data_IF_699390880448
#
_entry.id   IF_699390880448
#
_cell.length_a   1.000
_cell.length_b   1.000
_cell.length_c   1.000
_cell.angle_alpha   90.00
_cell.angle_beta   90.00
_cell.angle_gamma   90.00
#
_symmetry.space_group_name_H-M   'P 1'
#
loop_
_entity.id
_entity.type
_entity.pdbx_description
1 polymer ?
#
# COMPACT_ATOMS: atom_id res chain seq x y z
N UNK A 1 -78.99 29.57 44.94
CA UNK A 1 -78.21 29.19 46.12
C UNK A 1 -77.11 28.24 44.66
N UNK A 2 -76.10 28.75 44.53
CA UNK A 2 -75.12 28.32 43.92
C UNK A 2 -74.40 27.34 44.44
N UNK A 3 -74.05 26.48 43.96
CA UNK A 3 -73.28 24.95 44.82
C UNK A 3 -71.98 24.72 43.76
N UNK A 4 -71.23 25.58 44.32
CA UNK A 4 -69.89 25.23 43.74
C UNK A 4 -69.07 23.96 43.93
N UNK A 5 -68.74 22.99 42.86
CA UNK A 5 -68.61 21.69 42.76
C UNK A 5 -66.62 21.80 42.69
N UNK A 6 -66.03 21.47 43.78
CA UNK A 6 -64.29 21.52 44.42
C UNK A 6 -64.21 20.34 43.22
N UNK A 7 -63.55 20.26 42.27
CA UNK A 7 -62.98 19.04 41.60
C UNK A 7 -62.19 18.92 42.46
N UNK A 8 -61.67 17.84 43.73
CA UNK A 8 -60.47 17.26 43.71
C UNK A 8 -59.65 16.88 42.64
N UNK A 9 -58.47 16.97 42.55
CA UNK A 9 -57.32 16.66 41.67
C UNK A 9 -56.73 15.92 42.49
N UNK A 10 -56.66 14.32 42.03
CA UNK A 10 -55.67 13.15 42.99
C UNK A 10 -54.38 13.22 42.48
N UNK A 11 -54.14 13.53 43.38
CA UNK A 11 -52.07 13.80 43.00
C UNK A 11 -51.01 12.58 42.81
N UNK A 12 -51.62 11.59 42.64
CA UNK A 12 -51.73 10.29 42.44
C UNK A 12 -51.89 9.99 40.56
N UNK A 13 -52.91 10.61 40.04
CA UNK A 13 -52.86 10.99 38.74
C UNK A 13 -51.64 11.67 38.12
N UNK A 14 -51.37 12.45 38.33
CA UNK A 14 -50.41 13.97 38.07
C UNK A 14 -48.80 12.98 38.20
N UNK A 15 -48.80 12.52 39.12
CA UNK A 15 -47.46 11.80 39.28
C UNK A 15 -47.09 10.68 38.12
N UNK A 16 -48.13 9.83 38.06
CA UNK A 16 -48.06 9.16 36.88
C UNK A 16 -48.09 9.19 35.92
N UNK A 17 -48.60 10.36 35.14
CA UNK A 17 -48.47 11.29 33.74
C UNK A 17 -47.49 11.85 33.95
N UNK A 18 -46.35 12.24 34.53
CA UNK A 18 -45.18 12.73 34.43
C UNK A 18 -44.17 11.54 34.80
N UNK A 19 -44.52 10.69 34.94
CA UNK A 19 -43.52 9.44 35.30
C UNK A 19 -43.38 8.83 33.62
N UNK A 20 -45.46 8.71 33.03
CA UNK A 20 -45.10 8.33 31.92
C UNK A 20 -44.31 9.04 30.34
N UNK A 21 -44.49 10.50 30.86
CA UNK A 21 -43.68 11.58 29.97
C UNK A 21 -42.45 11.30 29.69
N UNK A 22 -41.96 11.36 31.29
CA UNK A 22 -40.52 11.55 31.71
C UNK A 22 -40.06 10.07 31.01
N UNK A 23 -40.37 9.04 31.14
CA UNK A 23 -40.13 7.44 30.04
C UNK A 23 -39.92 7.74 29.15
N UNK A 24 -41.10 8.01 28.29
CA UNK A 24 -41.45 8.57 26.69
C UNK A 24 -40.31 9.68 25.97
N UNK A 25 -39.80 10.36 26.92
CA UNK A 25 -38.73 11.19 26.83
C UNK A 25 -37.28 10.94 26.86
N UNK A 26 -37.27 9.92 27.87
CA UNK A 26 -36.24 9.12 27.80
C UNK A 26 -36.09 7.89 26.63
N UNK A 27 -37.11 7.00 26.38
CA UNK A 27 -37.27 6.32 24.98
C UNK A 27 -36.59 7.14 23.85
N UNK A 28 -37.52 8.54 23.87
CA UNK A 28 -37.05 9.10 22.45
C UNK A 28 -35.46 9.80 22.22
N UNK A 29 -35.12 10.22 23.57
CA UNK A 29 -34.25 10.80 23.55
C UNK A 29 -32.91 9.53 23.37
N UNK A 30 -33.23 8.09 23.33
CA UNK A 30 -32.63 6.82 23.63
C UNK A 30 -32.49 6.11 21.77
N UNK A 31 -33.70 6.81 20.89
CA UNK A 31 -33.55 5.93 20.01
C UNK A 31 -32.95 7.57 19.09
N UNK A 32 -33.06 8.60 19.52
CA UNK A 32 -32.20 9.68 18.66
C UNK A 32 -30.41 9.52 19.12
N UNK A 33 -30.33 8.81 19.60
CA UNK A 33 -28.92 8.34 19.92
C UNK A 33 -28.58 7.01 19.58
N UNK A 34 -29.28 6.33 18.62
CA UNK A 34 -29.23 5.44 17.26
C UNK A 34 -27.79 5.67 16.65
N UNK A 35 -26.59 5.77 17.10
CA UNK A 35 -25.84 6.82 16.03
C UNK A 35 -25.32 5.62 15.06
N UNK A 36 -25.45 6.34 13.58
CA UNK A 36 -25.51 6.05 12.38
C UNK A 36 -24.35 5.35 12.16
N UNK A 37 -23.90 4.45 12.33
CA UNK A 37 -22.54 3.82 11.78
C UNK A 37 -21.91 3.22 10.51
N UNK A 38 -21.63 4.21 9.76
CA UNK A 38 -20.38 4.51 8.90
C UNK A 38 -20.03 2.83 8.99
N UNK A 39 -20.78 1.76 7.72
CA UNK A 39 -20.22 0.26 7.46
C UNK A 39 -19.36 0.30 7.06
N UNK A 40 -17.66 -0.08 7.32
CA UNK A 40 -16.52 0.08 6.49
C UNK A 40 -15.85 -1.72 6.28
N UNK A 41 -16.01 -2.06 5.09
CA UNK A 41 -15.84 -4.02 5.06
C UNK A 41 -14.30 -4.35 4.45
N UNK A 42 -14.06 -5.03 5.21
CA UNK A 42 -12.87 -5.41 4.86
C UNK A 42 -12.61 -6.56 4.48
N UNK A 43 -12.32 -6.72 3.32
CA UNK A 43 -11.79 -7.42 2.39
C UNK A 43 -10.58 -8.38 2.38
N UNK A 44 -10.41 -9.19 2.90
CA UNK A 44 -8.71 -9.96 3.07
C UNK A 44 -9.28 -11.69 3.12
N UNK A 45 -7.51 -12.08 1.67
CA UNK A 45 -7.50 -13.58 1.72
C UNK A 45 -7.34 -13.95 2.89
N UNK A 46 -7.86 -15.56 2.82
CA UNK A 46 -7.33 -16.38 4.11
C UNK A 46 -5.90 -17.17 4.43
N UNK A 47 -5.78 -17.19 2.90
CA UNK A 47 -4.18 -17.39 2.33
C UNK A 47 -3.27 -16.59 2.83
N UNK A 48 -3.13 -14.96 2.52
CA UNK A 48 -2.57 -14.44 3.09
C UNK A 48 -1.81 -14.32 4.42
N UNK A 49 -0.39 -14.21 4.55
CA UNK A 49 0.56 -13.62 5.43
C UNK A 49 -0.47 -13.64 7.20
N UNK A 50 -0.27 -14.33 7.79
CA UNK A 50 -1.29 -14.36 8.97
C UNK A 50 -1.01 -12.55 10.04
N UNK A 51 0.50 -12.28 9.45
CA UNK A 51 1.04 -10.88 9.84
C UNK A 51 0.73 -9.59 9.46
N UNK A 52 0.41 -9.87 8.00
CA UNK A 52 0.09 -8.52 7.13
C UNK A 52 -1.50 -8.21 7.84
N UNK A 53 -2.20 -9.34 8.04
CA UNK A 53 -3.41 -9.20 7.95
C UNK A 53 -4.10 -8.24 9.15
N UNK A 54 -3.20 -8.95 10.62
CA UNK A 54 -3.06 -8.70 12.10
C UNK A 54 -2.76 -7.00 11.60
N UNK A 55 -1.77 -6.64 10.73
CA UNK A 55 -0.49 -5.02 10.74
C UNK A 55 -2.12 -4.39 10.13
N UNK A 56 -2.59 -5.02 9.35
CA UNK A 56 -3.75 -4.01 8.33
C UNK A 56 -4.77 -3.60 9.05
N UNK A 57 -5.43 -4.87 10.36
CA UNK A 57 -6.34 -4.29 11.13
C UNK A 57 -6.20 -3.59 11.89
N UNK A 58 -5.47 -3.71 12.99
CA UNK A 58 -4.75 -3.01 13.81
C UNK A 58 -4.30 -1.91 13.57
N UNK A 59 -3.83 -1.32 12.38
CA UNK A 59 -3.61 0.37 11.40
C UNK A 59 -5.29 0.78 11.59
N UNK A 60 -5.67 0.15 11.39
CA UNK A 60 -7.65 0.52 11.30
C UNK A 60 -7.75 1.09 12.33
N UNK A 61 -7.87 0.32 13.32
CA UNK A 61 -8.35 0.08 14.44
C UNK A 61 -7.81 1.05 15.57
N UNK A 62 -6.34 1.17 15.34
CA UNK A 62 -5.71 2.42 16.02
C UNK A 62 -5.93 3.65 15.39
N UNK A 63 -6.22 4.00 14.04
CA UNK A 63 -6.34 4.82 13.40
C UNK A 63 -7.57 5.95 13.44
N UNK A 64 -8.46 4.63 13.71
CA UNK A 64 -9.66 5.49 14.36
C UNK A 64 -10.03 5.72 15.64
N UNK A 65 -9.32 5.36 16.33
CA UNK A 65 -8.99 5.54 17.73
C UNK A 65 -8.37 6.70 17.90
N UNK A 66 -7.17 6.93 17.30
CA UNK A 66 -6.65 8.06 17.93
C UNK A 66 -7.03 9.57 16.92
N UNK A 67 -7.80 9.41 15.83
CA UNK A 67 -8.70 10.58 15.62
C UNK A 67 -10.32 10.31 15.80
N UNK A 68 -10.35 9.40 17.36
CA UNK A 68 -11.80 9.45 17.77
C UNK A 68 -13.13 9.76 17.11
N UNK A 69 -12.72 8.77 16.08
CA UNK A 69 -13.80 8.71 15.19
C UNK A 69 -14.85 7.65 15.67
N UNK A 70 -15.90 7.68 16.36
CA UNK A 70 -16.96 6.79 16.79
C UNK A 70 -18.17 6.94 15.92
N UNK A 71 -18.34 7.29 14.34
CA UNK A 71 -19.41 6.62 13.65
C UNK A 71 -18.85 5.75 12.65
N UNK A 72 -17.77 4.92 12.94
CA UNK A 72 -17.36 3.95 11.67
C UNK A 72 -17.15 2.63 12.64
N UNK A 73 -17.88 1.81 11.87
CA UNK A 73 -17.79 0.13 12.54
C UNK A 73 -17.20 -0.50 11.25
N UNK A 74 -16.00 -1.40 11.88
CA UNK A 74 -15.23 -1.98 10.60
C UNK A 74 -15.59 -3.32 11.06
N UNK A 75 -15.87 -3.79 9.74
CA UNK A 75 -16.80 -5.48 9.14
C UNK A 75 -15.46 -6.21 8.20
N UNK A 76 -14.97 -7.68 8.83
CA UNK A 76 -13.83 -8.39 8.50
C UNK A 76 -15.01 -9.27 7.29
N UNK A 77 -14.29 -9.31 5.84
CA UNK A 77 -14.96 -10.50 5.31
C UNK A 77 -13.56 -11.08 4.90
N UNK A 78 -13.35 -12.63 4.82
CA UNK A 78 -12.20 -13.39 4.59
C UNK A 78 -13.38 -14.27 3.07
N UNK A 79 -12.22 -14.55 2.03
CA UNK A 79 -12.68 -15.36 0.87
C UNK A 79 -11.23 -16.20 0.82
N UNK A 80 -11.37 -17.45 0.06
CA UNK A 80 -10.41 -18.40 -0.05
C UNK A 80 -9.79 -18.30 -1.49
N UNK A 81 -10.95 -18.08 -2.70
CA UNK A 81 -10.29 -18.04 -3.87
C UNK A 81 -11.20 -16.64 -4.34
N UNK A 82 -10.74 -16.24 -5.92
CA UNK A 82 -11.22 -15.11 -6.53
C UNK A 82 -12.78 -15.74 -6.73
N UNK A 83 -13.31 -16.56 -7.06
CA UNK A 83 -14.30 -17.36 -6.89
C UNK A 83 -15.82 -16.80 -5.53
N UNK A 84 -14.86 -17.17 -4.31
CA UNK A 84 -15.40 -16.81 -2.98
C UNK A 84 -15.41 -15.57 -3.20
N UNK A 85 -14.34 -14.42 -3.51
CA UNK A 85 -14.90 -12.91 -3.47
C UNK A 85 -15.53 -12.30 -4.28
N UNK A 86 -16.15 -13.02 -5.53
CA UNK A 86 -16.90 -12.54 -6.22
C UNK A 86 -18.17 -13.33 -5.97
N UNK A 87 -18.44 -13.99 -5.56
CA UNK A 87 -19.74 -14.43 -4.31
C UNK A 87 -20.00 -13.99 -3.56
N UNK A 88 -19.09 -13.18 -2.60
CA UNK A 88 -18.98 -12.48 -1.49
C UNK A 88 -19.54 -11.06 -2.23
N UNK A 89 -18.74 -10.79 -2.91
CA UNK A 89 -19.14 -9.13 -3.37
C UNK A 89 -20.54 -9.14 -4.27
N UNK A 90 -21.23 -9.95 -4.56
CA UNK A 90 -22.22 -10.58 -5.57
C UNK A 90 -23.44 -10.41 -4.43
N UNK A 91 -23.18 -10.87 -3.01
CA UNK A 91 -24.21 -10.54 -2.11
C UNK A 91 -24.10 -9.49 -1.21
N UNK A 92 -23.22 -8.66 -1.12
CA UNK A 92 -22.63 -7.70 0.27
C UNK A 92 -22.14 -6.28 -0.68
N UNK A 93 -22.03 -6.40 -2.10
CA UNK A 93 -21.76 -5.28 -3.07
C UNK A 93 -22.91 -3.92 -3.30
N UNK A 94 -23.62 -3.78 -2.29
CA UNK A 94 -24.74 -2.83 -2.53
C UNK A 94 -24.43 -1.13 -2.53
N UNK A 95 -25.62 -0.50 -3.06
CA UNK A 95 -24.79 0.85 -3.29
C UNK A 95 -24.65 1.88 -1.99
N UNK A 96 -23.26 2.65 -2.16
CA UNK A 96 -22.82 3.55 -0.68
C UNK A 96 -22.12 2.59 0.16
N UNK A 97 -21.73 1.15 -0.57
CA UNK A 97 -21.02 0.41 0.61
C UNK A 97 -19.02 0.71 0.55
N UNK A 98 -18.51 0.94 1.13
CA UNK A 98 -17.01 0.95 1.02
C UNK A 98 -16.72 -0.30 1.22
N UNK A 99 -15.61 -0.63 0.60
CA UNK A 99 -14.83 -1.66 1.50
C UNK A 99 -13.32 -1.76 1.03
N UNK A 100 -12.46 -1.74 1.88
CA UNK A 100 -11.57 -2.25 1.89
C UNK A 100 -10.44 -3.00 2.04
N UNK A 101 -9.56 -3.39 1.06
CA UNK A 101 -8.88 -5.00 1.29
C UNK A 101 -8.21 -4.75 -0.30
N UNK A 102 -8.59 -6.60 -1.30
CA UNK A 102 -7.71 -6.89 -2.16
C UNK A 102 -6.07 -6.60 -2.10
N UNK A 103 -5.67 -7.59 -1.45
CA UNK A 103 -4.34 -7.24 -1.64
C UNK A 103 -3.24 -7.44 -2.56
N UNK A 104 -3.38 -8.53 -3.59
CA UNK A 104 -3.26 -8.54 -4.90
C UNK A 104 -3.97 -7.86 -6.20
N UNK A 105 -3.30 -7.51 -7.50
CA UNK A 105 -3.91 -7.65 -8.47
C UNK A 105 -5.44 -8.39 -8.77
N UNK A 106 -5.17 -9.58 -9.32
CA UNK A 106 -6.04 -10.42 -9.48
C UNK A 106 -7.35 -10.10 -8.72
N UNK A 107 -7.03 -10.19 -6.95
CA UNK A 107 -8.29 -9.76 -6.56
C UNK A 107 -8.93 -8.32 -7.10
N UNK A 108 -8.07 -7.18 -6.56
CA UNK A 108 -8.47 -6.15 -7.43
C UNK A 108 -9.18 -5.71 -8.98
N UNK A 109 -9.02 -6.99 -9.89
CA UNK A 109 -9.41 -6.73 -11.37
C UNK A 109 -10.64 -7.58 -10.76
N UNK A 110 -11.19 -8.45 -10.00
CA UNK A 110 -12.74 -8.81 -9.57
C UNK A 110 -13.24 -7.81 -9.32
N UNK A 111 -13.45 -6.76 -8.26
CA UNK A 111 -13.85 -5.75 -7.43
C UNK A 111 -14.17 -4.33 -8.57
N UNK A 112 -13.04 -4.13 -9.33
CA UNK A 112 -13.64 -3.51 -10.58
C UNK A 112 -14.75 -3.84 -11.55
N UNK A 113 -15.21 -5.30 -10.93
CA UNK A 113 -16.07 -5.59 -11.99
C UNK A 113 -17.77 -5.15 -11.33
N UNK A 114 -17.80 -4.33 -10.35
CA UNK A 114 -18.65 -4.06 -9.49
C UNK A 114 -18.63 -2.57 -9.21
N UNK A 115 -17.74 -1.48 -9.79
CA UNK A 115 -18.11 -0.26 -10.21
C UNK A 115 -18.97 -0.11 -10.45
N UNK A 116 -19.79 -0.50 -11.40
CA UNK A 116 -21.46 -0.06 -11.79
C UNK A 116 -22.14 0.27 -10.61
N UNK A 117 -22.06 0.05 -9.27
CA UNK A 117 -22.99 -0.33 -8.09
C UNK A 117 -22.80 0.79 -6.85
N UNK A 118 -22.10 2.05 -7.68
CA UNK A 118 -22.10 3.14 -6.49
C UNK A 118 -21.71 2.58 -5.32
N UNK A 119 -20.13 2.31 -5.39
CA UNK A 119 -19.42 1.36 -4.17
C UNK A 119 -18.15 1.69 -4.25
N UNK A 120 -17.48 2.22 -3.29
CA UNK A 120 -15.81 2.36 -2.93
C UNK A 120 -15.22 1.45 -2.89
N UNK A 121 -13.84 1.20 -3.50
CA UNK A 121 -13.00 -0.09 -3.13
C UNK A 121 -11.72 0.70 -2.96
N UNK A 122 -11.17 0.65 -1.38
CA UNK A 122 -9.75 0.68 -1.60
C UNK A 122 -8.96 -0.38 -1.92
N UNK A 123 -8.35 -0.26 -2.65
CA UNK A 123 -7.39 -1.42 -2.63
C UNK A 123 -5.89 -1.44 -2.43
N UNK A 124 -5.48 -2.42 -2.16
CA UNK A 124 -3.28 -2.37 -2.03
C UNK A 124 -2.85 -2.92 -2.92
N UNK A 125 -3.32 -3.08 -4.13
CA UNK A 125 -2.19 -3.14 -5.23
C UNK A 125 -1.51 -2.46 -6.00
N UNK A 126 -0.40 -2.94 -6.35
CA UNK A 126 0.55 -1.84 -7.03
C UNK A 126 0.18 -1.86 -8.87
N UNK A 127 -0.67 -2.27 -9.37
CA UNK A 127 -0.54 -2.25 -10.60
C UNK A 127 -1.97 -0.68 -11.01
N UNK A 128 -0.97 -0.15 -11.38
CA UNK A 128 -1.82 1.47 -11.26
C UNK A 128 -3.04 1.55 -12.30
N UNK A 129 -2.68 0.57 -13.44
CA UNK A 129 -3.72 0.28 -14.86
C UNK A 129 -5.37 -0.41 -13.97
N UNK A 130 -5.00 -0.53 -12.53
CA UNK A 130 -6.43 -1.33 -12.07
C UNK A 130 -7.28 0.07 -11.44
N UNK A 131 -6.70 0.91 -11.13
CA UNK A 131 -7.36 2.09 -10.60
C UNK A 131 -8.47 2.39 -11.61
N UNK A 132 -9.67 2.80 -10.92
CA UNK A 132 -11.62 3.14 -11.59
C UNK A 132 -12.21 4.48 -10.92
N UNK A 133 -13.00 4.65 -11.63
CA UNK A 133 -13.99 5.18 -10.70
C UNK A 133 -14.35 4.84 -9.64
N UNK A 134 -14.57 3.29 -9.01
CA UNK A 134 -14.59 3.31 -7.85
C UNK A 134 -13.68 2.39 -7.16
N UNK A 135 -12.50 2.06 -7.84
CA UNK A 135 -11.41 1.86 -7.47
C UNK A 135 -10.08 2.73 -6.47
N UNK A 136 -9.92 3.20 -5.95
CA UNK A 136 -8.79 3.56 -5.32
C UNK A 136 -7.67 2.86 -4.58
N UNK A 137 -6.41 3.46 -5.42
CA UNK A 137 -5.20 2.46 -4.86
C UNK A 137 -4.47 2.92 -4.12
N UNK A 138 -4.39 2.35 -3.13
CA UNK A 138 -3.71 2.87 -1.39
C UNK A 138 -2.39 1.95 -1.20
N UNK A 139 -1.38 2.46 -2.30
CA UNK A 139 0.03 2.05 -2.49
C UNK A 139 0.80 2.64 -2.79
N UNK A 140 2.43 2.31 -2.42
CA UNK A 140 3.51 3.13 -3.24
C UNK A 140 3.88 2.66 -4.15
N UNK A 141 3.69 3.22 -5.57
CA UNK A 141 4.12 2.80 -6.92
C UNK A 141 5.41 3.10 -6.62
N UNK A 142 6.33 1.84 -7.57
CA UNK A 142 7.83 2.02 -7.67
C UNK A 142 8.07 3.06 -8.98
N UNK A 143 7.77 3.09 -9.71
CA UNK A 143 7.54 3.73 -11.02
C UNK A 143 7.36 5.49 -10.77
N UNK A 144 6.43 6.11 -9.82
CA UNK A 144 6.80 7.06 -9.22
C UNK A 144 7.66 7.65 -8.68
N UNK A 145 8.00 6.79 -7.24
CA UNK A 145 9.59 6.38 -6.75
C UNK A 145 10.91 6.21 -7.73
N UNK A 146 10.79 5.80 -8.54
CA UNK A 146 11.91 5.82 -9.31
C UNK A 146 11.56 7.16 -9.94
N UNK A 147 10.59 7.55 -10.86
CA UNK A 147 10.44 9.01 -11.73
C UNK A 147 10.95 10.40 -10.66
N UNK A 148 10.44 10.04 -9.44
CA UNK A 148 11.17 11.18 -8.41
C UNK A 148 13.00 10.84 -8.11
N UNK A 149 13.27 9.85 -8.05
CA UNK A 149 14.87 9.53 -8.31
C UNK A 149 15.14 10.19 -9.26
N UNK A 150 14.97 9.83 -10.75
CA UNK A 150 15.70 10.22 -11.72
C UNK A 150 15.48 11.54 -11.70
N UNK A 151 14.71 12.78 -11.21
CA UNK A 151 14.38 14.00 -11.39
C UNK A 151 15.98 14.37 -10.50
N UNK A 152 16.83 13.91 -9.98
CA UNK A 152 17.93 14.33 -9.29
C UNK A 152 19.49 13.98 -9.46
N UNK A 153 19.24 13.17 -11.15
CA UNK A 153 20.47 13.22 -11.77
C UNK A 153 20.76 13.47 -12.72
N UNK A 154 21.97 14.29 -12.58
CA UNK A 154 22.15 15.36 -14.10
C UNK A 154 21.95 14.47 -15.21
N UNK A 155 21.62 15.08 -16.45
CA UNK A 155 21.91 14.48 -17.76
C UNK A 155 22.56 13.78 -17.85
N UNK A 156 22.84 12.79 -18.74
CA UNK A 156 24.27 12.00 -19.38
C UNK A 156 24.25 10.88 -18.26
N UNK A 157 23.60 10.78 -17.15
CA UNK A 157 24.22 10.19 -15.94
C UNK A 157 24.25 8.77 -16.04
N UNK A 158 25.37 7.87 -16.02
CA UNK A 158 25.61 6.50 -15.86
C UNK A 158 25.31 5.48 -14.71
N UNK A 159 23.98 5.16 -14.95
CA UNK A 159 23.46 4.37 -13.84
C UNK A 159 23.58 3.33 -14.00
N UNK A 160 23.94 1.74 -12.67
CA UNK A 160 24.15 0.96 -12.67
C UNK A 160 22.95 0.56 -11.70
N UNK A 161 21.98 -0.81 -11.92
CA UNK A 161 20.75 -1.36 -11.09
C UNK A 161 21.09 -2.64 -10.94
N UNK A 162 21.90 -2.77 -9.52
CA UNK A 162 21.12 -3.58 -8.40
C UNK A 162 19.83 -4.35 -7.79
N UNK A 163 19.07 -5.30 -8.59
CA UNK A 163 17.81 -5.69 -8.04
C UNK A 163 17.86 -7.47 -7.33
N UNK A 164 17.01 -7.07 -6.46
CA UNK A 164 16.82 -8.62 -6.15
C UNK A 164 15.90 -9.63 -7.15
N UNK A 165 16.22 -10.91 -7.21
CA UNK A 165 15.29 -12.04 -8.05
C UNK A 165 14.19 -11.86 -7.67
N UNK A 166 13.03 -11.66 -7.39
CA UNK A 166 11.83 -11.46 -6.68
C UNK A 166 10.72 -10.66 -8.06
N UNK A 167 9.48 -10.48 -7.22
CA UNK A 167 8.32 -10.02 -8.19
C UNK A 167 8.82 -8.37 -8.44
N UNK A 168 8.81 -7.69 -7.43
CA UNK A 168 9.02 -5.79 -7.43
C UNK A 168 11.02 -5.84 -8.16
N UNK A 169 12.15 -6.55 -7.89
CA UNK A 169 13.01 -6.16 -8.54
C UNK A 169 13.02 -6.65 -10.02
N UNK A 170 12.65 -7.47 -10.41
CA UNK A 170 11.88 -7.68 -11.89
C UNK A 170 10.71 -6.79 -12.38
N UNK A 171 10.30 -6.56 -11.89
CA UNK A 171 9.07 -5.04 -11.82
C UNK A 171 9.95 -4.07 -12.34
N UNK A 172 10.92 -3.53 -11.41
CA UNK A 172 11.95 -2.37 -11.34
C UNK A 172 12.61 -2.48 -12.75
N UNK A 173 13.17 -3.95 -12.66
CA UNK A 173 14.21 -3.93 -14.16
C UNK A 173 12.91 -3.55 -15.36
N UNK A 174 12.00 -3.65 -15.39
CA UNK A 174 11.16 -3.66 -16.42
C UNK A 174 11.19 -2.43 -17.01
N UNK A 175 11.15 -1.48 -15.52
CA UNK A 175 10.22 -0.27 -15.80
C UNK A 175 11.51 1.10 -16.05
N UNK A 176 12.56 0.29 -15.78
CA UNK A 176 13.48 1.67 -14.97
C UNK A 176 13.77 2.21 -16.74
N UNK A 177 14.19 1.28 -17.34
CA UNK A 177 14.23 2.06 -19.21
C UNK A 177 13.53 3.49 -19.97
N UNK A 178 12.31 3.22 -19.52
CA UNK A 178 11.63 4.50 -20.09
C UNK A 178 11.49 5.35 -19.77
N UNK A 179 11.95 4.96 -18.00
CA UNK A 179 12.18 6.16 -16.95
C UNK A 179 13.21 6.68 -17.16
N UNK A 180 14.47 6.12 -17.28
CA UNK A 180 16.33 6.82 -17.28
C UNK A 180 15.81 6.93 -18.74
N UNK A 181 15.27 7.06 -20.17
CA UNK A 181 15.29 7.70 -21.20
C UNK A 181 14.75 9.09 -21.31
N UNK A 182 13.44 8.82 -20.60
CA UNK A 182 12.88 10.60 -20.21
C UNK A 182 13.80 11.72 -19.47
N UNK A 183 14.97 11.06 -18.67
CA UNK A 183 15.92 11.89 -17.30
C UNK A 183 16.75 11.86 -18.26
N UNK A 184 17.44 11.63 -19.18
CA UNK A 184 18.58 11.47 -20.15
C UNK A 184 19.54 10.76 -19.63
N UNK A 185 18.91 9.70 -18.58
CA UNK A 185 20.21 9.00 -18.19
C UNK A 185 19.82 7.61 -18.55
N UNK A 186 21.60 6.92 -18.73
CA UNK A 186 21.69 5.73 -19.17
C UNK A 186 22.16 4.62 -17.88
N UNK A 187 21.27 3.96 -18.32
CA UNK A 187 21.89 2.27 -17.69
C UNK A 187 22.68 1.50 -18.14
N UNK A 188 23.94 1.48 -18.41
CA UNK A 188 25.29 0.92 -17.96
C UNK A 188 25.28 -1.01 -18.17
N UNK A 189 24.95 -0.89 -16.51
CA UNK A 189 24.87 -2.02 -16.44
C UNK A 189 23.93 -2.97 -14.91
N UNK A 190 23.59 -4.23 -15.28
CA UNK A 190 22.31 -4.64 -14.17
C UNK A 190 23.12 -5.82 -13.90
N UNK A 191 22.58 -6.21 -12.57
CA UNK A 191 22.85 -7.78 -11.92
C UNK A 191 22.11 -7.97 -10.77
N UNK A 192 21.30 -9.14 -10.89
CA UNK A 192 20.24 -9.56 -9.88
C UNK A 192 20.72 -10.02 -8.83
N UNK A 193 20.20 -10.33 -7.53
CA UNK A 193 21.43 -11.55 -6.51
C UNK A 193 19.63 -11.54 -6.11
N UNK A 194 19.70 -12.77 -5.18
CA UNK A 194 19.36 -13.75 -4.32
C UNK A 194 18.25 -12.75 -2.77
N UNK A 195 17.31 -13.24 -2.69
CA UNK A 195 16.77 -12.32 -1.54
C UNK A 195 17.32 -12.58 -0.22
N UNK A 196 18.30 -14.09 -0.15
CA UNK A 196 18.96 -14.02 0.97
C UNK A 196 20.30 -13.24 1.06
N UNK A 197 20.38 -13.31 -0.05
CA UNK A 197 21.91 -12.06 0.14
C UNK A 197 22.95 -12.85 -0.25
N UNK A 198 22.51 -14.45 -0.63
CA UNK A 198 23.75 -15.26 -0.67
C UNK A 198 24.94 -15.02 -2.11
N UNK A 199 24.48 -14.18 -2.80
CA UNK A 199 25.46 -14.25 -4.14
C UNK A 199 25.31 -12.54 -4.11
N UNK A 200 25.01 -11.87 -3.47
CA UNK A 200 25.28 -10.13 -3.51
C UNK A 200 26.46 -9.62 -3.74
N UNK A 201 27.12 -10.26 -3.40
CA UNK A 201 28.78 -9.99 -3.17
C UNK A 201 28.84 -10.41 -4.71
N UNK A 202 28.72 -11.59 -5.57
CA UNK A 202 29.27 -11.29 -6.48
C UNK A 202 28.35 -11.26 -7.77
N UNK A 203 27.02 -10.64 -6.99
CA UNK A 203 26.50 -9.47 -8.47
C UNK A 203 26.69 -8.49 -8.01
N UNK A 204 27.41 -7.78 -7.21
CA UNK A 204 28.28 -6.29 -7.28
C UNK A 204 29.28 -6.53 -7.91
N UNK A 205 30.28 -7.40 -8.00
CA UNK A 205 31.44 -7.51 -9.25
C UNK A 205 31.07 -7.52 -10.13
N UNK A 206 30.14 -8.32 -10.61
CA UNK A 206 29.27 -8.71 -12.15
C UNK A 206 28.95 -7.11 -12.77
N UNK A 207 28.07 -6.20 -11.54
CA UNK A 207 27.41 -4.91 -11.53
C UNK A 207 28.38 -4.48 -12.38
N UNK A 208 30.23 -4.02 -11.83
CA UNK A 208 30.83 -3.53 -11.69
C UNK A 208 32.11 -3.90 -12.60
N UNK A 209 31.90 -5.01 -13.56
CA UNK A 209 32.55 -5.38 -14.45
C UNK A 209 33.71 -6.09 -13.61
N UNK A 210 34.25 -6.63 -12.50
CA UNK A 210 35.23 -6.62 -11.49
C UNK A 210 36.04 -7.45 -12.00
N UNK A 211 35.94 -8.69 -12.61
CA UNK A 211 37.31 -9.18 -13.71
C UNK A 211 37.62 -8.89 -15.03
N UNK A 212 36.84 -8.07 -15.50
CA UNK A 212 37.20 -7.44 -16.64
C UNK A 212 38.33 -6.30 -16.32
N UNK A 213 37.98 -5.45 -15.23
CA UNK A 213 38.84 -4.70 -14.95
C UNK A 213 39.83 -5.05 -14.02
N UNK A 214 40.18 -5.79 -13.07
CA UNK A 214 40.95 -6.51 -12.74
C UNK A 214 42.31 -7.61 -13.95
N UNK A 215 41.88 -7.87 -14.83
CA UNK A 215 42.13 -8.26 -15.98
C UNK A 215 43.00 -7.14 -16.75
N UNK A 216 42.55 -6.50 -17.08
CA UNK A 216 42.77 -4.85 -17.64
C UNK A 216 43.89 -4.19 -16.95
N UNK A 217 43.59 -4.53 -15.80
CA UNK A 217 44.50 -3.61 -14.52
C UNK A 217 46.48 -4.50 -14.91
N UNK A 218 45.79 -5.96 -14.47
CA UNK A 218 47.19 -6.79 -14.44
C UNK A 218 47.83 -6.78 -16.03
N UNK A 219 46.92 -6.40 -16.97
CA UNK A 219 47.36 -6.39 -18.15
C UNK A 219 48.50 -4.98 -18.38
N UNK A 220 47.84 -3.85 -18.21
CA UNK A 220 48.29 -2.58 -17.82
C UNK A 220 49.60 -3.06 -17.03
N UNK A 221 49.67 -3.67 -15.81
CA UNK A 221 50.73 -3.49 -15.28
C UNK A 221 51.73 -4.36 -15.65
N UNK A 222 51.62 -5.52 -16.57
CA UNK A 222 52.65 -6.48 -17.46
C UNK A 222 52.96 -5.26 -18.61
N UNK A 223 52.47 -4.58 -19.33
CA UNK A 223 52.84 -3.51 -20.51
C UNK A 223 53.83 -2.76 -19.47
N UNK A 224 53.75 -2.03 -18.51
CA UNK A 224 54.62 -0.89 -17.93
C UNK A 224 55.57 -1.10 -17.07
N UNK A 225 55.50 -2.70 -16.55
CA UNK A 225 56.64 -3.22 -16.32
C UNK A 225 58.21 -3.74 -17.18
N UNK A 226 57.20 -3.84 -18.10
CA UNK A 226 58.41 -4.53 -19.68
C UNK A 226 59.05 -2.87 -20.43
N UNK A 227 58.95 -1.95 -19.66
CA UNK A 227 59.52 -0.47 -20.41
C UNK A 227 60.49 -0.13 -18.88
N UNK A 228 61.35 0.15 -19.34
CA UNK A 228 62.58 0.82 -18.47
C UNK A 228 62.62 2.45 -18.67
N UNK A 229 61.66 3.03 -18.85
CA UNK A 229 61.81 4.32 -18.65
C UNK A 229 60.76 5.39 -18.04
N UNK A 230 60.97 6.35 -16.84
CA UNK A 230 60.35 6.86 -16.10
C UNK A 230 59.43 7.32 -16.09
N UNK A 231 58.85 7.39 -17.54
CA UNK A 231 57.34 7.94 -17.06
C UNK A 231 56.49 6.78 -17.16
N UNK A 232 56.87 5.74 -17.35
CA UNK A 232 56.23 4.25 -17.78
C UNK A 232 56.64 3.44 -15.85
N UNK A 233 57.44 3.77 -15.14
CA UNK A 233 57.92 3.85 -13.85
C UNK A 233 56.74 4.85 -13.08
N UNK A 234 56.93 5.75 -12.94
CA UNK A 234 55.81 6.89 -12.65
C UNK A 234 54.57 6.31 -12.69
N UNK A 235 54.23 5.90 -14.17
CA UNK A 235 52.78 5.35 -14.21
C UNK A 235 52.23 4.34 -13.37
N UNK A 236 52.91 3.17 -13.44
CA UNK A 236 53.25 2.01 -12.56
C UNK A 236 52.84 2.29 -10.78
N UNK A 237 53.66 3.34 -10.74
CA UNK A 237 53.50 3.89 -8.96
C UNK A 237 52.23 3.79 -8.96
N UNK A 238 51.78 4.90 -9.52
CA UNK A 238 50.30 5.56 -9.14
C UNK A 238 49.13 4.66 -9.71
N UNK A 239 49.11 3.24 -10.30
CA UNK A 239 48.00 1.74 -10.56
C UNK A 239 48.34 1.11 -8.98
N UNK A 240 49.86 1.44 -8.25
CA UNK A 240 50.02 0.31 -7.33
C UNK A 240 49.47 0.89 -6.17
N UNK A 241 49.33 2.44 -5.69
CA UNK A 241 48.17 3.23 -4.94
C UNK A 241 47.23 2.79 -5.11
#
# INVERSE_FOLDING_TARGET
ISTDKVLIKNPSVEKKQAILKKNQINEINTLEKQKILNLVEIILPSSSNKNIKKNLINSFELSIYKKEIDNIALKINRYESLYDLESLLKSKALPGKIFVGTLTSEATQVVKKFCNQRILFFSFSADKNLADECVYLVNFFPEDDLVALFNFFPPDSKIALLYPENYYGNNINKIINPIALKSDAIIISRASYNEDLSDARDAIKELGKYELRKFELERQKKLLKNKDDEISKNALKKIQK
#
